data_IF_374338946888
#
_entry.id   IF_374338946888
#
_cell.length_a   1.000
_cell.length_b   1.000
_cell.length_c   1.000
_cell.angle_alpha   90.00
_cell.angle_beta   90.00
_cell.angle_gamma   90.00
#
_symmetry.space_group_name_H-M   'P 1'
#
loop_
_entity.id
_entity.type
_entity.pdbx_description
1 polymer ?
#
# COMPACT_ATOMS: atom_id res chain seq x y z
N UNK A 1 -16.10 -43.44 -5.17
CA UNK A 1 -15.02 -42.71 -5.76
C UNK A 1 -15.33 -41.77 -6.95
N UNK A 2 -16.79 -41.47 -7.89
CA UNK A 2 -16.87 -40.66 -8.41
C UNK A 2 -16.92 -38.80 -7.78
N UNK A 3 -17.69 -38.67 -6.94
CA UNK A 3 -17.78 -38.17 -6.05
C UNK A 3 -16.22 -36.77 -5.75
N UNK A 4 -15.63 -37.17 -5.32
CA UNK A 4 -14.17 -36.66 -5.17
C UNK A 4 -13.17 -36.18 -6.15
N UNK A 5 -13.80 -36.53 -7.60
CA UNK A 5 -13.17 -36.19 -8.57
C UNK A 5 -13.93 -34.77 -9.20
N UNK A 6 -14.88 -34.67 -8.76
CA UNK A 6 -16.13 -33.29 -9.07
C UNK A 6 -16.03 -32.49 -8.28
N UNK A 7 -15.56 -32.25 -7.22
CA UNK A 7 -14.99 -31.65 -6.10
C UNK A 7 -13.75 -30.78 -6.49
N UNK A 8 -12.56 -31.61 -7.04
CA UNK A 8 -11.38 -31.33 -7.22
C UNK A 8 -11.54 -30.11 -8.68
N UNK A 9 -12.27 -30.59 -9.90
CA UNK A 9 -12.39 -29.71 -10.98
C UNK A 9 -12.71 -28.55 -10.72
N UNK A 10 -14.29 -28.20 -9.43
CA UNK A 10 -14.56 -27.25 -9.30
C UNK A 10 -13.73 -26.20 -8.45
N UNK A 11 -12.69 -26.69 -7.81
CA UNK A 11 -11.88 -25.85 -6.81
C UNK A 11 -10.21 -25.12 -8.04
N UNK A 12 -10.23 -26.21 -8.88
CA UNK A 12 -9.53 -25.64 -10.16
C UNK A 12 -9.33 -24.90 -11.17
N UNK A 13 -11.24 -24.24 -11.13
CA UNK A 13 -11.76 -23.27 -11.99
C UNK A 13 -11.41 -22.12 -11.10
N UNK A 14 -12.11 -22.20 -9.82
CA UNK A 14 -11.88 -20.57 -9.15
C UNK A 14 -10.64 -20.68 -8.46
N UNK A 15 -9.93 -19.69 -9.43
CA UNK A 15 -8.55 -19.00 -9.08
C UNK A 15 -8.79 -17.54 -8.01
N UNK A 16 -8.80 -17.82 -7.01
CA UNK A 16 -9.21 -16.75 -6.10
C UNK A 16 -7.53 -17.02 -5.63
N UNK A 17 -6.39 -15.83 -5.53
CA UNK A 17 -5.49 -15.83 -4.95
C UNK A 17 -5.83 -15.44 -4.39
N UNK A 18 -5.53 -16.22 -3.11
CA UNK A 18 -5.83 -15.43 -1.67
C UNK A 18 -4.36 -14.92 -1.08
N UNK A 19 -4.16 -13.58 -1.10
CA UNK A 19 -3.50 -12.69 -0.18
C UNK A 19 -3.82 -12.22 1.02
N UNK A 20 -3.25 -12.61 1.88
CA UNK A 20 -3.54 -12.59 3.18
C UNK A 20 -2.56 -11.22 3.63
N UNK A 21 -3.56 -10.08 3.63
CA UNK A 21 -3.22 -8.81 4.68
C UNK A 21 -2.34 -9.10 5.48
N UNK A 22 -0.87 -8.71 5.26
CA UNK A 22 0.13 -8.51 5.81
C UNK A 22 1.02 -7.43 6.26
N UNK A 23 1.08 -7.32 7.32
CA UNK A 23 1.60 -5.93 7.97
C UNK A 23 3.03 -6.49 8.27
N UNK A 24 4.10 -5.61 8.05
CA UNK A 24 5.49 -5.66 8.38
C UNK A 24 5.53 -5.98 9.82
N UNK A 25 6.63 -7.10 10.15
CA UNK A 25 6.54 -8.42 11.01
C UNK A 25 8.08 -6.97 11.54
N UNK A 26 8.81 -6.19 10.47
CA UNK A 26 9.86 -5.54 11.81
C UNK A 26 10.28 -4.12 11.25
N UNK A 27 10.66 -3.51 11.52
CA UNK A 27 10.49 -1.84 11.04
C UNK A 27 11.15 -1.77 10.34
N UNK A 28 10.81 -0.84 9.02
CA UNK A 28 12.33 -0.28 8.20
C UNK A 28 13.12 0.64 8.72
N UNK A 29 14.28 -0.02 8.37
CA UNK A 29 15.90 0.96 8.93
C UNK A 29 16.44 1.70 7.38
N UNK A 30 15.91 2.05 6.46
CA UNK A 30 15.72 3.03 5.85
C UNK A 30 14.33 3.68 5.29
N UNK A 31 14.77 4.49 4.29
CA UNK A 31 13.38 4.89 3.96
C UNK A 31 13.13 4.57 2.48
N UNK A 32 13.95 3.70 1.81
CA UNK A 32 13.81 2.85 0.62
C UNK A 32 13.14 1.22 1.58
N UNK A 33 12.98 0.88 2.39
CA UNK A 33 12.17 -0.33 2.88
C UNK A 33 11.34 0.23 3.37
N UNK A 34 10.95 1.41 4.07
CA UNK A 34 9.77 1.99 4.27
C UNK A 34 8.98 2.15 3.39
N UNK A 35 9.23 3.06 1.84
CA UNK A 35 8.48 2.92 1.16
C UNK A 35 8.00 2.03 0.30
N UNK A 36 8.88 0.67 0.60
CA UNK A 36 8.00 -0.73 -0.12
C UNK A 36 7.28 -1.39 0.58
N UNK A 37 8.01 -1.62 2.10
CA UNK A 37 6.20 -1.99 3.16
C UNK A 37 5.12 -0.92 3.13
N UNK A 38 5.15 0.23 2.95
CA UNK A 38 4.23 1.15 2.60
C UNK A 38 3.52 0.11 1.19
N UNK A 39 4.40 0.02 0.08
CA UNK A 39 3.66 -0.08 -1.06
C UNK A 39 2.94 -1.89 -1.37
N UNK A 40 3.59 -2.37 -0.37
CA UNK A 40 3.51 -3.76 -0.02
C UNK A 40 2.38 -4.10 0.61
N UNK A 41 1.72 -3.07 1.90
CA UNK A 41 0.56 -2.87 2.46
C UNK A 41 -0.43 -2.42 1.34
N UNK A 42 -0.11 -1.34 0.83
CA UNK A 42 -1.08 -1.31 -0.22
C UNK A 42 -2.28 -1.88 -1.33
N UNK A 43 -0.95 -2.95 -2.02
CA UNK A 43 -0.91 -3.92 -2.68
C UNK A 43 -1.74 -5.17 -2.00
N UNK A 44 -1.33 -4.89 -0.94
CA UNK A 44 -2.63 -6.07 -0.29
C UNK A 44 -4.02 -5.64 0.20
N UNK A 45 -4.09 -4.46 0.79
CA UNK A 45 -5.32 -3.94 0.62
C UNK A 45 -6.12 -3.70 -0.73
N UNK A 46 -5.38 -3.42 -1.84
CA UNK A 46 -6.37 -3.79 -3.16
C UNK A 46 -6.72 -4.98 -3.68
N UNK A 47 -5.81 -5.84 -3.19
CA UNK A 47 -6.06 -7.02 -3.37
C UNK A 47 -7.26 -7.53 -2.62
N UNK A 48 -7.29 -7.43 -1.27
CA UNK A 48 -8.35 -7.99 -0.41
C UNK A 48 -9.74 -7.02 -0.93
N UNK A 49 -9.82 -5.91 -1.91
CA UNK A 49 -10.51 -5.49 -2.21
C UNK A 49 -11.11 -6.22 -3.73
N UNK A 50 -10.36 -6.78 -4.54
CA UNK A 50 -10.61 -7.50 -5.67
C UNK A 50 -10.87 -9.10 -5.49
N UNK A 51 -10.58 -9.55 -4.46
CA UNK A 51 -10.58 -10.85 -4.20
C UNK A 51 -12.44 -10.64 -3.07
N UNK A 52 -12.82 -9.71 -2.90
CA UNK A 52 -14.19 -9.59 -2.78
C UNK A 52 -15.15 -9.65 -3.75
N UNK A 53 -14.90 -8.72 -4.54
CA UNK A 53 -15.55 -8.75 -6.01
C UNK A 53 -15.38 -10.19 -6.61
N UNK A 54 -14.77 -10.89 -6.78
CA UNK A 54 -14.15 -11.65 -7.22
C UNK A 54 -15.33 -12.93 -6.93
N UNK A 55 -15.09 -12.82 -5.71
CA UNK A 55 -15.90 -13.56 -4.57
C UNK A 55 -17.78 -13.44 -4.90
N UNK A 56 -17.96 -12.12 -4.69
CA UNK A 56 -19.53 -11.71 -5.33
C UNK A 56 -19.83 -12.15 -6.90
N UNK A 57 -18.78 -12.22 -7.48
CA UNK A 57 -19.57 -12.57 -9.20
C UNK A 57 -19.36 -14.36 -9.12
N UNK A 58 -18.42 -14.74 -8.02
CA UNK A 58 -18.45 -16.26 -8.31
C UNK A 58 -20.07 -16.87 -7.81
N UNK A 59 -20.43 -15.98 -6.41
CA UNK A 59 -21.71 -16.25 -5.78
C UNK A 59 -22.93 -16.40 -6.69
N UNK A 60 -22.77 -15.23 -7.50
CA UNK A 60 -23.58 -14.73 -9.00
C UNK A 60 -23.64 -15.96 -9.65
N UNK A 61 -22.98 -16.06 -9.81
CA UNK A 61 -22.25 -17.29 -11.34
C UNK A 61 -23.04 -18.77 -11.03
N UNK A 62 -22.90 -18.61 -9.72
CA UNK A 62 -23.18 -19.70 -9.01
C UNK A 62 -25.12 -19.99 -8.89
N UNK A 63 -25.48 -18.77 -7.96
CA UNK A 63 -26.80 -18.89 -8.12
C UNK A 63 -27.57 -18.80 -9.31
N UNK A 64 -26.78 -17.80 -10.41
CA UNK A 64 -27.25 -18.23 -11.71
C UNK A 64 -27.65 -19.79 -12.75
N UNK A 65 -26.51 -20.09 -12.22
CA UNK A 65 -26.36 -22.14 -12.90
C UNK A 65 -27.75 -22.67 -12.10
N UNK A 66 -27.58 -22.75 -10.67
CA UNK A 66 -28.78 -23.19 -9.73
C UNK A 66 -29.93 -22.61 -10.22
N UNK A 67 -30.32 -21.88 -10.53
CA UNK A 67 -31.85 -21.21 -11.00
C UNK A 67 -31.92 -22.24 -12.85
N UNK A 68 -30.98 -22.16 -13.34
CA UNK A 68 -30.90 -23.04 -14.67
C UNK A 68 -31.49 -24.44 -14.60
N UNK A 69 -30.67 -25.30 -13.41
CA UNK A 69 -31.01 -26.68 -13.11
C UNK A 69 -31.94 -27.07 -12.27
N UNK A 70 -33.02 -25.99 -11.61
CA UNK A 70 -34.05 -26.08 -11.19
C UNK A 70 -35.19 -26.00 -11.95
N UNK A 71 -35.13 -25.22 -12.97
CA UNK A 71 -36.35 -25.61 -13.98
C UNK A 71 -36.27 -26.59 -15.05
N UNK A 72 -35.21 -27.95 -14.71
CA UNK A 72 -34.69 -28.80 -15.88
C UNK A 72 -34.97 -30.30 -14.57
N UNK A 73 -35.41 -29.74 -13.56
CA UNK A 73 -35.81 -31.46 -12.31
C UNK A 73 -37.07 -31.70 -11.88
N UNK A 74 -37.38 -32.78 -11.27
CA UNK A 74 -37.86 -32.88 -10.56
C UNK A 74 -38.62 -32.02 -9.51
N UNK A 75 -40.10 -31.93 -8.94
CA UNK A 75 -40.19 -30.65 -8.12
C UNK A 75 -39.23 -30.39 -6.87
N UNK A 76 -39.31 -31.75 -6.14
CA UNK A 76 -38.56 -31.48 -5.16
C UNK A 76 -36.93 -31.49 -4.71
N UNK A 77 -36.38 -31.77 -5.96
CA UNK A 77 -35.11 -31.75 -6.26
C UNK A 77 -35.23 -30.16 -7.08
N UNK A 78 -36.15 -29.12 -7.74
CA UNK A 78 -36.44 -28.23 -8.26
C UNK A 78 -36.17 -26.93 -7.01
N UNK A 79 -37.55 -27.54 -6.17
CA UNK A 79 -37.13 -26.65 -5.13
C UNK A 79 -35.95 -26.52 -4.52
N UNK A 80 -35.32 -27.25 -3.62
CA UNK A 80 -34.16 -27.32 -3.04
C UNK A 80 -32.81 -27.17 -3.52
N UNK A 81 -33.13 -27.00 -4.99
CA UNK A 81 -32.16 -25.83 -6.06
C UNK A 81 -31.97 -24.64 -6.44
N UNK A 82 -33.61 -24.10 -5.96
CA UNK A 82 -34.18 -22.80 -6.03
C UNK A 82 -33.52 -22.00 -4.70
N UNK A 83 -34.00 -23.02 -3.79
CA UNK A 83 -33.33 -22.61 -2.51
C UNK A 83 -31.82 -22.25 -1.89
N UNK A 84 -30.96 -23.61 -2.65
CA UNK A 84 -29.88 -23.01 -3.02
C UNK A 84 -29.35 -21.78 -3.95
N UNK A 85 -29.77 -21.44 -4.54
CA UNK A 85 -29.69 -20.60 -5.65
C UNK A 85 -29.97 -18.99 -4.83
N UNK A 86 -31.22 -19.18 -4.02
CA UNK A 86 -30.92 -18.05 -3.54
C UNK A 86 -30.34 -17.66 -2.20
N UNK A 87 -29.60 -18.79 -1.51
CA UNK A 87 -28.89 -18.67 -0.04
C UNK A 87 -27.47 -17.87 -1.21
N UNK A 88 -27.05 -18.66 -2.17
CA UNK A 88 -26.14 -17.93 -3.28
C UNK A 88 -26.38 -16.26 -3.22
N UNK A 89 -27.13 -16.44 -4.01
CA UNK A 89 -28.05 -15.00 -4.15
C UNK A 89 -27.55 -14.01 -3.00
N UNK A 90 -27.87 -13.98 -1.81
CA UNK A 90 -28.25 -13.72 0.00
C UNK A 90 -26.20 -13.44 -0.21
N UNK A 91 -25.89 -14.43 -0.40
CA UNK A 91 -24.22 -14.10 0.17
C UNK A 91 -23.75 -12.79 -1.22
N UNK A 92 -23.62 -13.22 -2.13
CA UNK A 92 -23.45 -12.12 -3.18
C UNK A 92 -24.15 -10.57 -2.87
N UNK A 93 -25.12 -10.48 -2.42
CA UNK A 93 -24.95 -9.60 -1.67
C UNK A 93 -24.70 -8.87 -0.90
N UNK A 94 -24.63 -9.88 0.31
CA UNK A 94 -24.07 -9.53 1.53
C UNK A 94 -22.38 -8.97 0.98
N UNK A 95 -22.04 -9.63 0.09
CA UNK A 95 -20.21 -9.23 0.03
C UNK A 95 -20.65 -7.82 -0.54
N UNK A 96 -21.64 -7.22 -1.64
CA UNK A 96 -21.65 -6.40 -2.57
C UNK A 96 -22.09 -4.92 -1.31
N UNK A 97 -22.58 -5.17 -0.16
CA UNK A 97 -22.81 -4.10 0.87
C UNK A 97 -21.74 -4.07 1.05
N UNK A 98 -21.04 -5.15 1.82
CA UNK A 98 -19.46 -4.72 2.41
C UNK A 98 -19.20 -4.24 1.61
N UNK A 99 -18.84 -5.00 -0.02
CA UNK A 99 -17.73 -3.66 -0.82
C UNK A 99 -18.15 -2.18 -0.26
N UNK A 100 -19.95 -2.20 -0.66
CA UNK A 100 -20.18 -0.45 -0.63
C UNK A 100 -19.63 0.34 0.75
N UNK A 101 -19.58 -0.59 1.72
CA UNK A 101 -19.08 0.31 3.10
C UNK A 101 -17.77 0.59 3.21
N UNK A 102 -17.08 -0.92 2.92
CA UNK A 102 -15.47 -0.34 2.96
C UNK A 102 -14.40 -0.21 2.05
N UNK A 103 -15.14 0.10 0.53
CA UNK A 103 -14.16 0.08 -1.02
C UNK A 103 -14.00 1.71 -0.66
N UNK A 104 -14.21 2.92 -0.01
CA UNK A 104 -13.75 4.26 0.05
C UNK A 104 -12.83 4.55 1.15
N UNK A 105 -13.11 2.96 2.26
CA UNK A 105 -11.58 3.31 3.32
C UNK A 105 -10.42 2.82 3.16
N UNK A 106 -10.78 1.31 2.18
CA UNK A 106 -9.49 0.81 1.52
C UNK A 106 -8.83 1.76 0.55
N UNK A 107 -9.64 2.43 -0.06
CA UNK A 107 -9.23 3.77 -1.09
C UNK A 107 -8.34 4.65 -0.64
N UNK A 108 -9.53 5.12 0.33
CA UNK A 108 -8.31 6.04 1.09
C UNK A 108 -7.08 5.60 2.31
N UNK A 109 -7.03 4.63 2.40
CA UNK A 109 -6.27 4.16 3.21
C UNK A 109 -4.38 3.81 1.83
N UNK A 110 -5.00 3.71 0.62
CA UNK A 110 -4.37 2.99 -0.17
C UNK A 110 -3.69 4.38 -0.75
N UNK A 111 -4.58 5.42 -1.09
CA UNK A 111 -3.86 6.66 -1.59
C UNK A 111 -3.03 7.25 -0.18
N UNK A 112 -2.98 7.03 0.97
CA UNK A 112 -2.51 7.74 1.56
C UNK A 112 -0.84 6.88 1.99
N UNK A 113 -0.81 5.42 1.58
CA UNK A 113 0.06 4.80 1.76
C UNK A 113 1.29 4.91 -0.04
N UNK A 114 0.39 4.89 -1.01
CA UNK A 114 0.75 5.80 -2.02
C UNK A 114 1.50 7.29 -2.23
N UNK A 115 0.91 8.00 -0.91
CA UNK A 115 1.59 9.35 -0.69
C UNK A 115 2.61 9.20 0.18
N UNK A 116 2.52 8.34 0.85
CA UNK A 116 3.81 8.21 2.08
C UNK A 116 4.90 7.03 1.52
N UNK A 117 4.72 6.40 0.37
CA UNK A 117 5.87 5.48 -0.31
C UNK A 117 6.72 6.48 -1.35
N UNK A 118 6.20 7.22 -2.20
CA UNK A 118 6.96 8.06 -2.72
C UNK A 118 7.45 9.36 -2.23
N UNK A 119 7.05 10.24 -0.29
CA UNK A 119 7.53 10.77 0.09
C UNK A 119 8.71 10.04 0.54
N UNK A 120 8.80 8.54 1.34
CA UNK A 120 9.87 8.03 1.85
C UNK A 120 11.01 8.06 0.45
N UNK A 121 10.47 8.13 -0.69
CA UNK A 121 11.61 7.51 -2.00
C UNK A 121 12.37 9.50 -1.72
N UNK A 122 11.57 9.75 -1.95
CA UNK A 122 12.04 11.53 -2.24
C UNK A 122 12.61 11.97 -1.12
N UNK A 123 12.71 11.44 0.00
CA UNK A 123 13.29 11.87 1.80
C UNK A 123 15.01 11.20 1.29
N UNK A 124 15.00 9.78 1.01
CA UNK A 124 15.77 8.88 0.71
C UNK A 124 16.78 9.84 -0.32
N UNK A 125 16.09 10.65 -1.03
CA UNK A 125 17.13 11.48 -1.69
C UNK A 125 17.90 12.80 -1.26
N UNK A 126 16.93 13.17 -0.51
CA UNK A 126 16.58 14.81 -0.01
C UNK A 126 17.75 14.83 1.26
N UNK A 127 17.99 13.88 1.75
CA UNK A 127 18.98 13.45 3.10
C UNK A 127 20.49 13.54 2.26
N UNK A 128 20.77 12.61 1.05
CA UNK A 128 21.90 12.96 0.23
C UNK A 128 22.17 14.29 -0.74
N UNK A 129 21.29 15.33 -0.97
CA UNK A 129 21.36 16.53 -0.86
C UNK A 129 22.27 17.50 -0.17
N UNK A 130 23.42 17.25 -0.73
CA UNK A 130 24.41 18.48 0.52
C UNK A 130 24.41 19.63 -0.16
N UNK A 131 24.39 20.85 0.09
CA UNK A 131 24.90 22.48 0.02
C UNK A 131 25.84 21.93 -0.27
N UNK A 132 26.23 23.12 -1.56
CA UNK A 132 27.82 23.12 -1.50
C UNK A 132 28.38 24.56 -1.46
N UNK A 133 28.95 24.04 -0.48
CA UNK A 133 29.92 25.03 0.02
C UNK A 133 30.63 26.65 -0.90
N UNK A 134 30.47 27.88 -0.26
CA UNK A 134 30.74 29.13 -1.16
C UNK A 134 32.11 30.06 -0.76
N UNK A 135 32.96 30.06 -1.47
CA UNK A 135 33.60 31.02 -0.94
C UNK A 135 33.19 32.59 -0.66
N UNK A 136 34.57 32.90 0.08
CA UNK A 136 34.21 34.22 0.51
C UNK A 136 33.77 35.07 -1.07
N UNK A 137 32.74 35.79 -0.39
CA UNK A 137 32.48 37.07 -1.79
C UNK A 137 31.87 38.38 -1.26
N UNK A 138 32.17 39.57 -1.83
CA UNK A 138 31.45 40.42 -1.74
C UNK A 138 29.78 40.47 -1.87
N UNK A 139 29.33 40.90 0.14
CA UNK A 139 28.39 40.45 0.29
C UNK A 139 26.94 41.23 -0.80
N UNK A 140 27.20 42.49 -1.80
CA UNK A 140 26.79 42.72 -3.07
C UNK A 140 26.29 41.58 -4.22
N UNK A 141 27.07 40.00 -4.06
CA UNK A 141 27.05 39.10 -4.97
C UNK A 141 26.08 38.22 -4.45
N UNK A 142 25.01 38.68 -3.23
CA UNK A 142 24.60 37.57 -2.55
C UNK A 142 22.87 38.66 -2.36
N UNK A 143 23.09 39.77 -2.70
CA UNK A 143 21.53 40.82 -2.51
C UNK A 143 20.51 40.62 -3.69
N UNK A 144 20.76 39.93 -4.46
CA UNK A 144 19.35 39.46 -5.00
C UNK A 144 19.20 37.89 -5.74
N UNK A 145 18.23 37.33 -5.87
CA UNK A 145 17.61 35.73 -6.29
C UNK A 145 18.94 35.36 -7.52
N UNK A 146 18.90 36.28 -8.59
CA UNK A 146 19.21 36.28 -9.25
C UNK A 146 20.94 36.09 -9.36
N UNK A 147 21.41 36.53 -8.17
CA UNK A 147 23.26 36.69 -8.28
C UNK A 147 23.36 35.53 -6.66
N UNK A 148 22.08 34.72 -6.79
CA UNK A 148 22.49 33.53 -5.65
C UNK A 148 22.14 31.98 -6.21
N UNK A 149 23.18 31.27 -6.70
CA UNK A 149 23.05 30.10 -7.17
C UNK A 149 24.01 29.49 -5.41
N UNK A 150 22.66 29.73 -4.31
CA UNK A 150 22.91 28.15 -3.51
C UNK A 150 23.07 26.75 -4.82
N UNK A 151 23.82 26.01 -4.52
CA UNK A 151 23.62 25.14 -5.54
C UNK A 151 24.40 23.48 -4.61
N UNK A 152 22.83 22.63 -5.06
CA UNK A 152 23.30 21.42 -4.45
C UNK A 152 23.49 20.71 -5.01
N UNK A 153 23.87 20.07 -5.07
CA UNK A 153 25.09 18.44 -5.51
C UNK A 153 23.98 17.14 -5.23
N UNK A 154 23.44 16.53 -6.69
CA UNK A 154 22.46 15.87 -6.20
C UNK A 154 23.53 14.02 -7.08
N UNK A 155 23.88 13.47 -5.17
CA UNK A 155 24.80 12.16 -5.71
C UNK A 155 23.45 10.99 -5.21
N UNK A 156 22.78 10.76 -6.76
CA UNK A 156 22.06 9.86 -7.26
C UNK A 156 22.68 8.94 -8.27
N UNK A 157 23.32 8.09 -8.83
CA UNK A 157 23.82 7.65 -10.04
C UNK A 157 23.02 6.69 -10.57
N UNK A 158 22.41 5.73 -9.85
CA UNK A 158 21.71 4.51 -9.84
C UNK A 158 20.29 5.12 -9.98
N UNK A 159 19.55 6.25 -9.63
CA UNK A 159 18.04 6.31 -9.53
C UNK A 159 17.65 5.88 -7.89
N UNK A 160 16.63 6.75 -7.09
CA UNK A 160 15.76 6.60 -6.06
C UNK A 160 16.13 4.75 -5.64
N UNK A 161 16.32 4.54 -4.28
CA UNK A 161 16.38 3.39 -3.79
C UNK A 161 16.67 2.20 -4.63
N UNK A 162 17.62 2.37 -5.76
CA UNK A 162 18.19 1.57 -6.71
C UNK A 162 19.44 1.57 -6.52
N UNK A 163 20.01 0.15 -6.21
CA UNK A 163 21.80 -0.34 -5.87
C UNK A 163 22.07 -0.29 -7.45
N UNK A 164 21.28 -1.01 -8.69
CA UNK A 164 22.02 -0.72 -9.58
C UNK A 164 21.22 -0.48 -10.73
N UNK A 165 21.32 0.03 -12.06
CA UNK A 165 20.41 -0.43 -13.12
C UNK A 165 19.39 -1.56 -13.04
N UNK A 166 17.97 -1.03 -12.76
CA UNK A 166 17.05 -2.33 -12.83
C UNK A 166 16.89 -3.33 -11.18
N UNK A 167 17.86 -2.94 -10.33
CA UNK A 167 17.72 -3.41 -9.19
C UNK A 167 17.96 -2.54 -8.13
N UNK A 168 16.82 -2.73 -7.69
CA UNK A 168 16.21 -1.91 -6.00
C UNK A 168 16.79 -2.05 -5.09
N UNK A 169 17.67 -1.40 -4.00
CA UNK A 169 18.14 -2.00 -2.63
C UNK A 169 17.81 -2.88 -2.11
N UNK A 170 18.63 -3.74 -0.86
CA UNK A 170 18.44 -4.84 -0.48
C UNK A 170 17.54 -4.05 0.32
N UNK A 171 16.04 -4.82 0.93
CA UNK A 171 15.76 -4.48 2.74
C UNK A 171 17.06 -4.30 3.73
N UNK A 172 16.77 -3.22 4.83
CA UNK A 172 17.24 -2.67 5.68
C UNK A 172 16.29 -3.07 6.88
N UNK A 173 15.70 -3.74 7.20
CA UNK A 173 15.10 -4.32 7.90
C UNK A 173 15.55 -4.21 9.56
N UNK A 174 14.73 -3.57 10.84
CA UNK A 174 15.44 -3.62 12.32
C UNK A 174 15.53 -4.56 12.86
N UNK A 175 16.37 -5.00 13.95
CA UNK A 175 16.68 -5.98 14.52
C UNK A 175 15.28 -6.71 15.00
N UNK A 176 14.43 -5.81 15.74
CA UNK A 176 13.57 -5.85 16.42
C UNK A 176 12.21 -6.71 15.70
N UNK A 177 11.82 -7.93 16.09
CA UNK A 177 10.80 -8.45 15.33
C UNK A 177 9.43 -7.75 15.92
N UNK A 178 8.19 -7.48 15.35
CA UNK A 178 7.13 -6.96 16.04
C UNK A 178 6.93 -8.40 17.53
N UNK A 179 6.72 -7.36 18.51
CA UNK A 179 6.52 -8.21 19.92
C UNK A 179 5.06 -8.84 20.07
N UNK A 180 4.34 -9.44 20.95
CA UNK A 180 3.07 -9.82 20.91
C UNK A 180 2.00 -8.27 21.18
N UNK A 181 2.46 -7.68 21.69
CA UNK A 181 1.57 -6.60 22.22
C UNK A 181 1.45 -5.44 21.22
N UNK A 182 2.55 -5.73 20.35
CA UNK A 182 2.85 -4.67 18.61
C UNK A 182 1.69 -4.73 17.64
N UNK A 183 0.61 -4.10 17.56
CA UNK A 183 -0.32 -4.39 15.73
C UNK A 183 0.17 -3.41 15.09
N UNK A 184 -0.59 -3.88 13.39
CA UNK A 184 -0.36 -3.50 12.82
C UNK A 184 0.97 -2.01 12.35
N UNK A 185 2.20 -2.31 12.43
CA UNK A 185 3.20 -1.93 12.46
C UNK A 185 3.82 -1.13 10.86
N UNK A 186 3.99 0.09 11.43
CA UNK A 186 4.31 1.08 10.02
C UNK A 186 5.72 2.09 10.51
N UNK A 187 6.34 2.20 9.58
CA UNK A 187 7.33 3.14 9.87
C UNK A 187 7.39 4.01 8.70
N UNK A 188 6.96 5.56 9.24
CA UNK A 188 6.93 6.50 8.86
C UNK A 188 7.99 7.19 8.10
N UNK A 189 8.74 7.91 7.50
CA UNK A 189 9.78 8.75 6.73
C UNK A 189 9.21 10.12 7.28
N UNK A 190 10.33 11.19 7.85
CA UNK A 190 10.06 12.66 7.85
C UNK A 190 11.33 13.09 8.04
N UNK A 191 11.31 14.24 7.65
CA UNK A 191 12.51 14.98 7.54
C UNK A 191 12.10 16.41 8.45
N UNK A 192 13.26 16.70 9.26
CA UNK A 192 13.50 18.19 9.66
C UNK A 192 14.49 18.95 8.62
N UNK A 193 14.65 20.26 8.87
CA UNK A 193 15.89 21.30 8.38
C UNK A 193 16.85 20.99 9.63
N UNK A 194 18.24 20.65 9.10
CA UNK A 194 19.18 20.50 10.01
C UNK A 194 19.45 21.82 10.24
N UNK A 195 19.85 22.05 11.37
CA UNK A 195 20.73 23.27 12.25
C UNK A 195 21.80 23.45 12.09
N UNK A 196 22.53 25.10 11.94
CA UNK A 196 23.68 25.09 11.74
C UNK A 196 24.58 24.56 12.98
N UNK A 197 25.64 23.69 12.85
CA UNK A 197 26.46 23.32 13.69
C UNK A 197 27.06 24.25 14.57
N UNK A 198 27.14 25.46 14.39
CA UNK A 198 27.45 26.62 14.99
C UNK A 198 29.24 27.12 15.32
N UNK A 199 30.05 26.55 14.15
CA UNK A 199 31.07 26.61 13.93
C UNK A 199 31.93 26.98 12.56
N UNK A 200 33.03 27.65 12.23
CA UNK A 200 33.37 27.94 11.00
C UNK A 200 33.48 26.06 10.24
N UNK A 201 33.92 25.18 11.06
CA UNK A 201 33.98 23.93 10.37
C UNK A 201 32.95 23.47 10.21
N UNK A 202 31.86 23.70 10.73
CA UNK A 202 30.55 23.03 10.84
C UNK A 202 29.90 22.85 9.73
N UNK A 203 29.05 22.65 9.19
CA UNK A 203 27.88 22.45 8.50
C UNK A 203 26.77 23.48 8.51
N UNK A 204 26.14 23.79 7.37
CA UNK A 204 25.47 24.96 7.08
C UNK A 204 26.10 26.44 8.04
N UNK A 205 27.01 26.40 7.82
CA UNK A 205 27.84 28.04 8.89
C UNK A 205 27.88 29.09 7.83
N UNK A 206 27.24 30.27 8.04
CA UNK A 206 27.46 31.42 7.42
C UNK A 206 28.40 32.00 8.25
N UNK A 207 29.49 33.03 7.16
CA UNK A 207 30.41 33.42 7.67
C UNK A 207 30.52 34.71 7.19
N UNK A 208 30.55 35.90 8.04
CA UNK A 208 30.76 37.20 7.16
C UNK A 208 32.24 37.71 7.65
N UNK A 209 33.22 37.99 7.23
CA UNK A 209 34.44 39.08 7.44
C UNK A 209 34.61 40.31 6.04
N UNK A 210 35.52 40.68 6.71
CA UNK A 210 36.62 41.69 5.98
C UNK A 210 37.76 41.20 5.01
N UNK A 211 37.53 40.06 5.28
CA UNK A 211 39.42 39.14 4.21
C UNK A 211 38.17 38.56 2.87
N UNK A 212 38.92 38.40 1.77
CA UNK A 212 38.14 37.76 0.79
C UNK A 212 38.90 36.30 1.00
N UNK A 213 39.65 36.39 1.72
CA UNK A 213 40.69 34.93 1.48
C UNK A 213 39.67 33.48 2.13
N UNK A 214 40.41 32.65 1.53
CA UNK A 214 39.06 31.35 1.22
C UNK A 214 38.24 30.98 2.78
N UNK A 215 37.15 30.43 2.43
CA UNK A 215 36.13 29.95 3.39
C UNK A 215 37.21 28.89 3.89
N UNK A 216 37.48 28.63 5.29
CA UNK A 216 37.79 27.43 5.77
C UNK A 216 38.15 27.51 7.44
N UNK A 217 38.52 26.44 8.33
CA UNK A 217 38.41 25.76 9.34
C UNK A 217 39.27 27.20 9.91
N UNK A 218 38.80 27.85 10.92
CA UNK A 218 39.25 28.84 12.42
C UNK A 218 39.28 30.33 11.69
N UNK A 219 38.63 30.46 10.44
CA UNK A 219 38.25 32.13 9.65
C UNK A 219 37.73 32.70 10.90
N UNK A 220 38.17 33.68 11.30
CA UNK A 220 37.57 34.72 12.21
C UNK A 220 36.22 35.68 11.48
N UNK A 221 34.62 35.15 12.15
CA UNK A 221 33.90 35.86 11.33
C UNK A 221 33.58 36.84 11.94
N UNK A 222 32.75 38.34 11.10
CA UNK A 222 32.70 40.05 12.23
C UNK A 222 31.05 39.31 12.11
N UNK A 223 30.41 40.36 12.34
CA UNK A 223 28.96 40.63 12.58
C UNK A 223 28.97 41.83 11.31
N UNK A 224 29.98 42.76 10.89
CA UNK A 224 29.90 43.77 9.64
C UNK A 224 30.74 43.67 8.81
N UNK A 225 31.07 42.31 8.63
CA UNK A 225 31.67 41.95 7.30
C UNK A 225 31.58 42.59 5.81
N UNK A 226 32.07 42.96 5.05
CA UNK A 226 31.98 43.42 3.86
C UNK A 226 31.57 42.24 2.65
N UNK A 227 32.61 40.89 2.93
CA UNK A 227 32.33 39.58 2.41
C UNK A 227 31.61 38.63 3.11
N UNK A 228 30.99 37.69 2.22
CA UNK A 228 30.35 36.58 3.20
C UNK A 228 30.25 35.38 2.12
N UNK A 229 30.72 34.42 2.96
CA UNK A 229 30.95 32.67 2.65
C UNK A 229 30.15 31.95 3.39
N UNK A 230 29.82 30.64 2.87
CA UNK A 230 28.75 29.75 3.48
C UNK A 230 29.70 28.06 3.69
N UNK A 231 29.78 27.46 5.05
CA UNK A 231 29.64 26.14 5.22
C UNK A 231 28.70 25.23 4.09
N UNK A 232 28.77 24.30 3.50
CA UNK A 232 27.81 24.12 2.73
C UNK A 232 27.28 22.59 3.68
N UNK A 233 26.95 21.90 3.27
CA UNK A 233 26.61 20.29 4.15
C UNK A 233 24.67 20.18 4.06
N UNK A 234 24.69 18.68 4.74
CA UNK A 234 23.35 18.20 4.46
C UNK A 234 22.28 19.29 5.30
N UNK A 235 21.48 19.36 4.24
CA UNK A 235 20.11 20.74 4.37
C UNK A 235 19.02 19.87 5.18
N UNK A 236 18.76 18.92 5.13
CA UNK A 236 17.93 17.65 6.03
C UNK A 236 17.89 16.31 6.54
N UNK A 237 17.70 16.16 7.47
CA UNK A 237 18.07 15.09 8.53
C UNK A 237 16.28 14.34 8.41
N UNK A 238 16.82 13.08 7.91
CA UNK A 238 15.75 12.05 7.82
C UNK A 238 15.58 11.34 9.27
N UNK A 239 14.11 11.26 9.81
CA UNK A 239 13.86 10.46 10.47
C UNK A 239 12.57 9.32 10.52
N UNK A 240 13.02 8.05 11.00
CA UNK A 240 12.08 7.08 10.39
C UNK A 240 11.70 7.10 12.06
N UNK A 241 10.10 6.82 12.17
CA UNK A 241 9.30 7.13 13.02
C UNK A 241 8.65 6.03 13.09
N UNK A 242 8.59 4.73 14.23
CA UNK A 242 8.51 3.56 14.29
C UNK A 242 6.84 3.97 15.22
N UNK A 243 6.02 3.08 14.23
CA UNK A 243 4.50 3.26 14.59
C UNK A 243 3.88 2.10 14.75
N UNK A 244 3.04 2.04 15.84
CA UNK A 244 2.13 0.49 15.93
C UNK A 244 0.94 0.89 16.19
N UNK A 245 -0.32 0.19 15.93
CA UNK A 245 -1.24 0.35 16.35
C UNK A 245 -2.02 0.02 17.88
N UNK A 246 -2.41 0.93 18.50
CA UNK A 246 -2.77 0.59 19.94
C UNK A 246 -3.12 -0.65 20.72
N UNK A 247 -4.27 -0.96 20.22
CA UNK A 247 -4.40 -2.73 20.32
C UNK A 247 -5.15 -3.31 18.95
N UNK A 248 -5.03 -4.22 19.30
CA UNK A 248 -5.63 -5.39 17.90
C UNK A 248 -7.18 -4.52 17.20
N UNK A 249 -7.42 -4.34 17.94
CA UNK A 249 -9.24 -4.38 17.67
C UNK A 249 -9.48 -3.04 16.51
N UNK A 250 -10.86 -3.16 15.89
CA UNK A 250 -11.25 -2.35 14.50
C UNK A 250 -11.77 -1.31 15.98
N UNK A 251 -10.84 -0.14 14.84
CA UNK A 251 -11.05 1.23 15.25
C UNK A 251 -10.12 1.80 16.15
N UNK A 252 -9.30 0.38 16.55
CA UNK A 252 -8.05 1.28 17.18
C UNK A 252 -6.94 2.13 16.69
N UNK A 253 -6.60 3.20 17.07
CA UNK A 253 -5.77 4.31 16.67
C UNK A 253 -4.77 3.49 16.39
N UNK A 254 -3.80 4.65 15.66
CA UNK A 254 -2.10 4.33 16.23
C UNK A 254 -1.70 4.43 17.38
N UNK A 255 -0.32 4.99 17.49
CA UNK A 255 0.37 5.50 18.48
C UNK A 255 0.36 6.82 18.19
N UNK A 256 0.21 7.73 19.34
CA UNK A 256 1.02 9.10 18.70
C UNK A 256 2.10 9.04 18.68
N UNK A 257 2.88 9.49 16.84
CA UNK A 257 4.07 9.38 16.79
C UNK A 257 4.47 10.93 17.55
N UNK A 258 6.16 10.30 18.07
CA UNK A 258 6.74 11.85 18.31
C UNK A 258 7.27 12.29 16.94
N UNK A 259 6.95 13.34 15.97
CA UNK A 259 7.64 13.80 14.88
C UNK A 259 8.72 14.81 15.40
N UNK A 260 8.92 15.19 16.59
CA UNK A 260 9.37 15.92 17.33
C UNK A 260 8.88 17.39 16.29
N UNK A 261 10.28 17.95 15.57
CA UNK A 261 10.53 18.92 14.95
C UNK A 261 10.26 18.95 13.18
N UNK A 262 9.96 17.46 12.96
CA UNK A 262 9.65 17.34 11.50
C UNK A 262 8.64 18.45 10.86
N UNK A 263 9.01 19.01 9.56
CA UNK A 263 8.72 19.59 8.64
C UNK A 263 8.08 18.95 7.60
N UNK A 264 8.60 17.97 6.51
CA UNK A 264 8.42 16.77 5.68
C UNK A 264 7.74 15.87 6.44
N UNK A 265 6.42 14.98 5.69
CA UNK A 265 5.02 15.99 5.71
C UNK A 265 5.41 16.61 7.02
N UNK A 266 4.34 17.96 7.12
CA UNK A 266 3.47 18.16 8.42
C UNK A 266 3.00 17.04 9.22
N UNK A 267 3.22 17.49 10.22
CA UNK A 267 2.14 16.70 11.54
C UNK A 267 0.91 15.80 11.00
N UNK A 268 -0.04 16.84 10.49
CA UNK A 268 -1.30 16.67 10.61
C UNK A 268 -1.49 16.09 9.40
N UNK A 269 -0.86 16.08 8.61
CA UNK A 269 -0.54 15.29 7.13
C UNK A 269 -0.36 14.16 7.51
N UNK A 270 0.39 13.34 8.45
CA UNK A 270 0.66 11.98 9.00
C UNK A 270 -0.39 11.63 9.71
N UNK A 271 -0.79 12.58 10.93
CA UNK A 271 -1.85 11.88 11.86
C UNK A 271 -3.24 11.46 10.40
N UNK A 272 -3.64 12.36 9.52
CA UNK A 272 -4.78 12.32 8.62
C UNK A 272 -4.86 10.94 7.78
N UNK A 273 -3.36 10.83 7.55
CA UNK A 273 -2.20 9.17 6.66
C UNK A 273 -3.02 7.79 7.42
N UNK A 274 -2.41 8.41 9.12
CA UNK A 274 -2.43 7.14 9.82
C UNK A 274 -4.05 6.70 10.16
N UNK A 275 -4.43 7.73 10.22
CA UNK A 275 -6.27 7.56 10.64
C UNK A 275 -6.81 6.75 9.60
N UNK A 276 -6.85 6.84 8.14
CA UNK A 276 -6.67 6.14 7.07
C UNK A 276 -6.55 5.39 7.00
N UNK A 277 -5.43 4.76 7.16
CA UNK A 277 -4.60 3.57 7.08
C UNK A 277 -5.59 2.33 8.15
N UNK A 278 -5.48 3.14 9.17
CA UNK A 278 -6.30 2.19 9.89
C UNK A 278 -7.24 1.98 9.98
N UNK A 279 -8.17 2.90 9.50
CA UNK A 279 -9.71 2.36 8.76
C UNK A 279 -9.44 1.83 7.85
N UNK A 280 -8.61 1.84 6.82
CA UNK A 280 -8.36 0.42 5.66
C UNK A 280 -7.54 -0.67 5.90
N UNK A 281 -7.07 -0.64 6.45
CA UNK A 281 -6.60 -2.44 7.45
C UNK A 281 -8.20 -2.89 7.79
N UNK A 282 -9.09 -2.18 8.91
CA UNK A 282 -10.04 -2.91 9.42
C UNK A 282 -10.74 -3.11 8.08
N UNK A 283 -11.28 -2.56 7.36
CA UNK A 283 -11.95 -2.41 5.89
C UNK A 283 -11.76 -4.09 5.19
N UNK A 284 -10.36 -3.85 4.99
CA UNK A 284 -9.58 -4.56 4.19
C UNK A 284 -9.91 -5.99 4.54
N UNK A 285 -9.56 -6.08 5.92
CA UNK A 285 -9.85 -7.88 6.56
C UNK A 285 -11.29 -7.76 7.11
N UNK A 286 -12.07 -6.99 7.19
CA UNK A 286 -13.54 -6.93 7.03
C UNK A 286 -14.09 -8.03 5.44
N UNK A 287 -13.33 -7.29 4.74
CA UNK A 287 -13.46 -8.12 3.07
C UNK A 287 -12.82 -8.88 3.37
N UNK A 288 -11.59 -9.82 3.86
CA UNK A 288 -10.92 -10.98 4.18
C UNK A 288 -11.84 -11.95 4.29
N UNK A 289 -12.33 -11.88 5.36
CA UNK A 289 -13.51 -12.37 6.10
C UNK A 289 -14.85 -12.99 5.89
N UNK A 290 -14.73 -11.98 4.68
CA UNK A 290 -16.30 -13.03 3.67
C UNK A 290 -16.19 -14.05 3.60
N UNK A 291 -17.15 -14.93 3.09
CA UNK A 291 -17.28 -16.28 2.77
C UNK A 291 -16.65 -16.50 1.47
N UNK A 292 -15.96 -17.51 1.84
CA UNK A 292 -15.15 -17.80 0.63
C UNK A 292 -16.48 -19.17 -0.23
N UNK A 293 -16.62 -18.92 -1.78
CA UNK A 293 -17.33 -20.02 -2.52
C UNK A 293 -17.49 -21.21 -2.55
N UNK A 294 -15.68 -21.16 -2.64
CA UNK A 294 -15.55 -23.37 -2.17
C UNK A 294 -16.25 -23.52 -0.99
N UNK A 295 -16.23 -22.62 -0.20
CA UNK A 295 -16.46 -23.49 1.15
C UNK A 295 -18.17 -23.31 1.53
N UNK A 296 -19.08 -22.46 0.57
CA UNK A 296 -19.90 -22.77 0.91
C UNK A 296 -20.65 -23.61 -0.47
N UNK A 297 -20.16 -24.00 -1.45
CA UNK A 297 -20.29 -25.04 -2.18
C UNK A 297 -20.15 -26.33 -1.20
N UNK A 298 -19.07 -26.30 -0.49
CA UNK A 298 -19.03 -27.55 0.50
C UNK A 298 -20.25 -27.92 1.39
N UNK A 299 -20.61 -26.91 1.93
CA UNK A 299 -21.87 -26.79 2.93
C UNK A 299 -23.00 -26.91 2.20
N UNK A 300 -23.23 -26.48 0.86
CA UNK A 300 -24.43 -26.67 0.45
C UNK A 300 -24.77 -28.31 -0.32
N UNK A 301 -23.52 -28.48 -0.67
CA UNK A 301 -23.45 -29.68 -1.26
C UNK A 301 -23.72 -30.85 -0.40
N UNK A 302 -23.65 -30.41 0.76
CA UNK A 302 -24.37 -31.20 1.76
C UNK A 302 -26.34 -31.50 1.52
N UNK A 303 -26.18 -30.00 1.21
CA UNK A 303 -28.08 -30.26 1.81
C UNK A 303 -28.23 -30.80 -0.12
N UNK A 304 -27.67 -30.67 -0.60
CA UNK A 304 -27.95 -30.78 -2.43
C UNK A 304 -27.47 -31.95 -2.97
N UNK A 305 -27.93 -33.07 -3.64
CA UNK A 305 -27.32 -34.63 -3.81
C UNK A 305 -25.82 -34.18 -4.56
N UNK A 306 -24.45 -34.43 -3.89
CA UNK A 306 -23.23 -33.86 -4.64
C UNK A 306 -22.98 -34.55 -6.04
N UNK A 307 -23.59 -35.64 -6.27
CA UNK A 307 -23.46 -36.06 -7.49
C UNK A 307 -24.49 -35.17 -8.59
N UNK A 308 -25.51 -34.40 -8.45
CA UNK A 308 -26.49 -33.70 -9.22
C UNK A 308 -25.27 -32.08 -9.69
N UNK A 309 -25.25 -31.79 -7.95
CA UNK A 309 -24.05 -30.78 -8.50
C UNK A 309 -22.62 -30.78 -9.32
N UNK A 310 -22.13 -32.24 -8.82
CA UNK A 310 -21.33 -32.29 -9.67
C UNK A 310 -21.07 -32.60 -11.31
N UNK A 311 -22.12 -33.14 -11.74
CA UNK A 311 -22.63 -33.55 -13.47
C UNK A 311 -23.29 -32.36 -13.90
N UNK A 312 -23.88 -31.03 -13.09
CA UNK A 312 -24.28 -29.91 -13.75
C UNK A 312 -22.60 -29.38 -13.98
N UNK A 313 -21.64 -29.13 -13.15
CA UNK A 313 -20.62 -28.56 -12.89
C UNK A 313 -19.43 -29.19 -14.46
N UNK A 314 -19.74 -30.42 -14.66
CA UNK A 314 -18.82 -31.23 -15.67
C UNK A 314 -19.83 -30.37 -17.37
N UNK A 315 -21.08 -30.29 -17.43
CA UNK A 315 -21.61 -29.58 -18.36
C UNK A 315 -21.56 -28.39 -18.53
N UNK A 316 -21.23 -28.15 -17.59
CA UNK A 316 -20.39 -26.30 -18.23
C UNK A 316 -19.38 -26.31 -18.86
N UNK A 317 -18.42 -27.50 -19.02
CA UNK A 317 -17.22 -27.17 -19.56
C UNK A 317 -17.73 -27.71 -21.33
N UNK A 318 -18.90 -28.45 -21.34
CA UNK A 318 -19.40 -28.82 -22.55
C UNK A 318 -20.25 -27.55 -23.34
N UNK A 319 -21.07 -26.88 -22.41
CA UNK A 319 -21.75 -25.76 -23.36
C UNK A 319 -20.87 -24.12 -23.04
N UNK A 320 -20.18 -23.63 -22.75
CA UNK A 320 -18.58 -23.21 -23.14
C UNK A 320 -18.32 -23.33 -24.78
N UNK A 321 -18.01 -24.55 -25.38
CA UNK A 321 -17.69 -25.56 -26.53
C UNK A 321 -19.04 -25.51 -27.76
N UNK A 322 -20.78 -25.41 -26.53
CA UNK A 322 -21.70 -25.24 -27.46
C UNK A 322 -22.15 -24.23 -27.78
N UNK A 323 -21.14 -23.23 -27.22
CA UNK A 323 -22.23 -21.88 -27.48
C UNK A 323 -21.98 -21.00 -29.04
N UNK A 324 -21.36 -21.98 -29.56
CA UNK A 324 -21.03 -21.57 -30.83
C UNK A 324 -22.52 -22.30 -31.91
N UNK A 325 -23.07 -22.68 -32.03
CA UNK A 325 -24.28 -23.54 -32.06
C UNK A 325 -25.70 -23.66 -31.58
N UNK A 326 -25.53 -22.68 -30.65
CA UNK A 326 -27.57 -22.85 -30.23
C UNK A 326 -28.31 -22.27 -31.05
N UNK A 327 -28.94 -22.91 -31.72
CA UNK A 327 -29.98 -21.85 -32.75
C UNK A 327 -30.82 -20.54 -32.44
N UNK A 328 -30.71 -20.12 -30.90
CA UNK A 328 -30.65 -18.65 -30.60
C UNK A 328 -29.68 -17.77 -31.03
N UNK A 329 -29.08 -18.02 -31.31
CA UNK A 329 -28.13 -16.60 -31.77
C UNK A 329 -28.09 -16.66 -33.01
N UNK A 330 -29.12 -17.28 -34.08
CA UNK A 330 -29.41 -17.30 -35.36
C UNK A 330 -30.48 -16.40 -35.44
N UNK A 331 -31.70 -15.90 -34.53
CA UNK A 331 -32.30 -15.02 -34.49
C UNK A 331 -32.32 -13.43 -34.08
N UNK A 332 -31.02 -13.21 -33.96
CA UNK A 332 -30.66 -11.49 -33.54
C UNK A 332 -29.93 -11.40 -34.69
N UNK A 333 -29.89 -11.65 -35.90
CA UNK A 333 -28.94 -11.80 -37.06
C UNK A 333 -30.02 -11.84 -38.44
N UNK A 334 -31.48 -10.77 -37.97
CA UNK A 334 -32.52 -10.10 -38.99
C UNK A 334 -32.79 -9.32 -38.31
#
# INVERSE_FOLDING_TARGET
MYATIATTALLASIQIRLHTLETAAKYADDECTASRQATQLAAGMVAALTTAVARAAEFTKAARKLRIIALNKAESIGKATYAAAASASKAAMAILNQLSENASKVTAATSALRSAAPTAELLSVLKGLPLTDKAMATATNYNTQSNRPLSFTLANENGTCMASRGKRQVAKEGPESKGAAEYDRITLVTAELRKSDGDTAGELFVCSSNSQTAFGPRQTCSTDGTNVGLKGGKVFETKLIKINRKNKNAGSEYNDPNPGTAIIPHVDTYKQQLAAIALGLDAARSLEALPDPRDWLTKAGQKVDTKILANVLKGAGKLETAQEDHPSTKELAN
#
